data_IF_973799817635
#
_entry.id   IF_973799817635
#
_cell.length_a   1.000
_cell.length_b   1.000
_cell.length_c   1.000
_cell.angle_alpha   90.00
_cell.angle_beta   90.00
_cell.angle_gamma   90.00
#
_symmetry.space_group_name_H-M   'P 1'
#
loop_
_entity.id
_entity.type
_entity.pdbx_description
1 polymer ?
#
# COMPACT_ATOMS: atom_id res chain seq x y z
N UNK A 1 2.40 15.23 -0.90
CA UNK A 1 2.56 14.41 0.66
C UNK A 1 3.39 13.85 0.46
N UNK A 2 4.67 13.41 1.11
CA UNK A 2 5.30 12.24 1.42
C UNK A 2 4.28 11.21 1.95
N UNK A 3 4.53 9.52 1.55
CA UNK A 3 3.93 8.42 1.70
C UNK A 3 4.71 7.77 2.25
N UNK A 4 4.35 6.69 4.07
CA UNK A 4 5.35 6.05 4.31
C UNK A 4 4.85 4.83 4.39
N UNK A 5 4.81 3.69 3.18
CA UNK A 5 3.80 2.56 3.18
C UNK A 5 5.12 1.20 3.77
N UNK A 6 4.56 0.58 5.39
CA UNK A 6 4.96 -0.77 5.94
C UNK A 6 4.01 -1.75 5.77
N UNK A 7 4.75 -2.87 5.56
CA UNK A 7 3.85 -3.70 4.90
C UNK A 7 4.88 -5.15 5.80
N UNK A 8 4.12 -6.31 5.96
CA UNK A 8 4.50 -7.75 6.21
C UNK A 8 5.00 -8.42 4.74
N UNK A 9 5.82 -9.40 5.00
CA UNK A 9 6.08 -10.50 4.05
C UNK A 9 5.25 -11.39 3.57
N UNK A 10 3.94 -11.40 4.00
CA UNK A 10 2.58 -11.98 3.45
C UNK A 10 1.68 -11.17 2.88
N UNK A 11 2.41 -10.18 2.50
CA UNK A 11 1.24 -9.26 1.59
C UNK A 11 2.32 -9.26 0.09
N UNK A 12 3.77 -9.39 -0.07
CA UNK A 12 4.59 -9.84 -1.45
C UNK A 12 4.73 -10.84 -1.45
N UNK A 13 5.04 -11.57 -0.37
CA UNK A 13 5.81 -13.33 -0.78
C UNK A 13 4.32 -13.88 -0.83
N UNK A 14 4.05 -14.94 -2.02
CA UNK A 14 3.35 -16.18 -2.23
C UNK A 14 4.20 -17.32 -2.36
N UNK A 15 3.81 -18.19 -2.41
CA UNK A 15 4.69 -19.92 -3.19
C UNK A 15 5.11 -19.68 -4.24
N UNK A 16 4.22 -18.79 -4.82
CA UNK A 16 4.62 -19.49 -6.59
C UNK A 16 5.10 -18.18 -7.16
N UNK A 17 5.44 -16.86 -6.56
CA UNK A 17 5.68 -15.67 -6.93
C UNK A 17 6.58 -15.64 -6.14
N UNK A 18 7.80 -14.26 -7.43
CA UNK A 18 8.80 -13.74 -6.66
C UNK A 18 8.65 -12.80 -5.82
N UNK A 19 9.19 -12.18 -5.02
CA UNK A 19 9.29 -10.93 -4.31
C UNK A 19 9.06 -9.76 -4.98
N UNK A 20 10.17 -9.58 -6.24
CA UNK A 20 9.91 -8.07 -7.05
C UNK A 20 8.44 -8.12 -7.66
N UNK A 21 7.56 -8.97 -8.24
CA UNK A 21 6.44 -9.35 -8.48
C UNK A 21 5.50 -8.63 -7.40
N UNK A 22 5.79 -9.03 -6.53
CA UNK A 22 4.51 -8.76 -5.15
C UNK A 22 4.63 -7.09 -5.07
N UNK A 23 6.01 -6.72 -5.04
CA UNK A 23 6.33 -5.15 -4.90
C UNK A 23 6.03 -4.14 -6.25
N UNK A 24 6.08 -5.04 -7.16
CA UNK A 24 5.45 -4.67 -8.35
C UNK A 24 3.95 -4.02 -7.95
N UNK A 25 3.14 -4.95 -8.09
CA UNK A 25 1.81 -5.16 -8.01
C UNK A 25 1.61 -3.78 -6.93
N UNK A 26 1.72 -4.00 -5.69
CA UNK A 26 1.98 -3.41 -4.52
C UNK A 26 2.14 -2.07 -4.75
N UNK A 27 3.14 -1.46 -5.28
CA UNK A 27 3.56 -0.28 -5.84
C UNK A 27 2.92 0.01 -6.87
N UNK A 28 2.43 -0.59 -8.21
CA UNK A 28 1.19 -0.05 -8.59
C UNK A 28 -0.28 0.01 -8.59
N UNK A 29 -0.58 -0.48 -7.12
CA UNK A 29 -2.28 -0.60 -6.68
C UNK A 29 -1.92 1.28 -5.96
N UNK A 30 -0.82 1.19 -5.11
CA UNK A 30 -0.66 2.55 -4.22
C UNK A 30 -0.57 3.65 -4.77
N UNK A 31 -0.08 3.22 -6.26
CA UNK A 31 -0.03 4.83 -7.58
C UNK A 31 -1.81 5.52 -7.76
N UNK A 32 -2.29 4.00 -7.93
CA UNK A 32 -3.87 4.24 -8.44
C UNK A 32 -4.80 5.10 -7.01
N UNK A 33 -4.14 4.88 -5.32
CA UNK A 33 -4.79 5.37 -4.45
C UNK A 33 -3.78 7.05 -3.88
N UNK A 34 -2.73 7.37 -4.47
CA UNK A 34 -2.09 8.39 -4.27
C UNK A 34 -2.68 9.60 -5.01
N UNK A 35 -4.17 9.44 -6.07
CA UNK A 35 -5.09 10.39 -6.37
C UNK A 35 -6.11 10.87 -5.63
N UNK A 36 -6.22 10.13 -4.75
CA UNK A 36 -7.34 10.11 -3.74
C UNK A 36 -6.75 9.97 -2.26
N UNK A 37 -7.68 10.98 -1.02
CA UNK A 37 -7.57 10.60 0.07
C UNK A 37 -7.43 9.48 0.82
N UNK A 38 -6.04 8.98 1.28
CA UNK A 38 -5.84 7.71 1.74
C UNK A 38 -7.00 7.29 2.65
N UNK A 39 -7.49 8.03 3.12
CA UNK A 39 -8.73 7.10 4.26
C UNK A 39 -9.34 6.21 3.46
N UNK A 40 -9.07 4.64 3.58
CA UNK A 40 -9.95 3.62 3.27
C UNK A 40 -8.78 3.23 2.22
N UNK A 41 -7.29 3.40 1.87
CA UNK A 41 -6.83 3.07 1.08
C UNK A 41 -6.15 1.52 1.46
N UNK A 42 -5.78 1.86 2.95
CA UNK A 42 -5.22 0.51 3.04
C UNK A 42 -6.00 -0.94 2.79
N UNK A 43 -7.32 -0.72 3.04
CA UNK A 43 -7.99 -1.64 3.09
C UNK A 43 -8.44 -2.63 1.50
N UNK A 44 -8.56 -1.46 0.67
CA UNK A 44 -8.38 -2.00 -0.60
C UNK A 44 -6.94 -2.03 -1.65
N UNK A 45 -5.93 -2.07 -0.83
CA UNK A 45 -4.56 -2.31 -1.28
C UNK A 45 -4.13 -3.60 -0.69
N UNK A 46 -4.54 -4.37 0.53
CA UNK A 46 -4.63 -5.46 1.02
C UNK A 46 -5.79 -6.37 0.51
N UNK A 47 -6.58 -6.47 0.04
CA UNK A 47 -7.73 -6.59 -1.04
C UNK A 47 -7.03 -7.27 -2.23
N UNK A 48 -6.60 -6.16 -3.20
CA UNK A 48 -5.86 -6.45 -4.66
C UNK A 48 -4.85 -6.55 -4.94
N UNK A 49 -4.19 -6.76 -3.37
CA UNK A 49 -2.95 -7.48 -3.72
C UNK A 49 -2.29 -8.58 -3.40
N UNK A 50 -3.23 -9.29 -2.50
CA UNK A 50 -3.21 -10.50 -1.68
C UNK A 50 -4.38 -11.32 -1.72
N UNK A 51 -5.10 -10.83 -2.32
CA UNK A 51 -6.58 -11.88 -2.53
C UNK A 51 -6.10 -13.39 -2.18
N UNK A 52 -5.55 -14.01 -2.90
CA UNK A 52 -5.31 -15.57 -2.70
C UNK A 52 -3.76 -15.79 -1.96
N UNK A 53 -3.35 -15.32 -0.50
CA UNK A 53 -2.48 -15.35 0.08
C UNK A 53 -2.87 -15.63 1.37
N UNK A 54 -2.15 -16.98 1.98
CA UNK A 54 -2.53 -17.46 2.99
C UNK A 54 -2.17 -17.03 4.14
N UNK A 55 -0.92 -15.85 4.35
CA UNK A 55 -0.55 -15.70 5.66
C UNK A 55 -1.05 -14.45 6.05
N UNK A 56 -0.25 -13.99 7.35
CA UNK A 56 -0.22 -12.94 8.06
C UNK A 56 0.03 -11.49 7.49
N UNK A 57 -1.31 -11.03 6.68
CA UNK A 57 -0.97 -9.48 6.34
C UNK A 57 -1.39 -8.27 6.86
N UNK A 58 -0.50 -7.33 7.07
CA UNK A 58 -0.89 -6.03 7.70
C UNK A 58 -0.17 -5.14 6.63
N UNK A 59 -0.75 -3.53 6.30
CA UNK A 59 -0.26 -2.52 5.64
C UNK A 59 -0.72 -1.44 6.29
N UNK A 60 0.61 -0.88 6.74
CA UNK A 60 0.38 0.78 7.44
C UNK A 60 1.12 1.45 6.58
N UNK A 61 -0.31 2.85 6.20
CA UNK A 61 0.16 3.78 5.18
C UNK A 61 -0.03 5.06 6.34
N UNK A 62 1.07 5.71 6.60
CA UNK A 62 1.73 7.34 6.83
C UNK A 62 1.92 8.13 6.08
N UNK A 63 0.39 8.66 5.91
CA UNK A 63 0.48 9.89 4.80
C UNK A 63 0.80 11.03 5.48
N UNK A 64 1.84 11.86 5.12
CA UNK A 64 2.37 13.16 5.45
C UNK A 64 1.74 14.05 4.65
N UNK A 65 0.18 14.90 5.59
CA UNK A 65 -0.44 15.67 5.05
C UNK A 65 0.29 17.16 4.31
N UNK A 66 0.12 17.45 3.10
CA UNK A 66 0.85 18.62 1.99
C UNK A 66 0.10 20.18 2.61
N UNK A 67 -0.21 20.21 3.85
CA UNK A 67 -1.31 21.02 4.67
C UNK A 67 0.37 21.83 5.14
N UNK A 68 1.27 22.53 4.22
CA UNK A 68 2.10 23.86 4.39
C UNK A 68 0.14 24.53 4.39
N UNK A 69 0.47 24.54 5.99
CA UNK A 69 -0.66 25.90 6.41
C UNK A 69 -0.96 27.02 6.05
N UNK A 70 -2.24 27.86 5.81
CA UNK A 70 -2.34 28.73 5.00
C UNK A 70 -0.97 29.62 5.42
N UNK A 71 -0.29 29.97 3.65
CA UNK A 71 0.41 31.40 4.03
C UNK A 71 -0.59 32.18 3.87
N UNK A 72 -1.01 33.10 4.95
CA UNK A 72 -1.17 34.08 5.12
C UNK A 72 -1.90 34.16 6.54
#
# INVERSE_FOLDING_TARGET
GDVLMMFTDGLVESPERDISEGMDRLTGEADRYVSSTFAGAAWHLIEAVAKDVNDDRALLLICRDSDAGPTL
#
